data_IF_571684719713
#
_entry.id   IF_571684719713
#
_cell.length_a   1.000
_cell.length_b   1.000
_cell.length_c   1.000
_cell.angle_alpha   90.00
_cell.angle_beta   90.00
_cell.angle_gamma   90.00
#
_symmetry.space_group_name_H-M   'P 1'
#
loop_
_entity.id
_entity.type
_entity.pdbx_description
1 polymer ?
#
# COMPACT_ATOMS: atom_id res chain seq x y z
N UNK A 1 24.69 -8.42 40.12
CA UNK A 1 23.93 -7.99 39.01
C UNK A 1 24.17 -8.89 37.72
N UNK A 2 23.34 -9.88 37.21
CA UNK A 2 23.28 -10.13 35.77
C UNK A 2 23.24 -8.84 34.78
N UNK A 3 24.51 -8.47 34.14
CA UNK A 3 24.04 -7.35 32.88
C UNK A 3 23.14 -8.36 31.81
N UNK A 4 21.93 -8.24 31.51
CA UNK A 4 21.18 -8.91 30.82
C UNK A 4 21.59 -8.85 29.05
N UNK A 5 22.51 -9.70 28.51
CA UNK A 5 22.99 -9.77 27.54
C UNK A 5 22.25 -9.78 26.51
N UNK A 6 20.91 -9.90 26.57
CA UNK A 6 19.96 -9.86 25.22
C UNK A 6 19.87 -9.08 24.68
N UNK A 7 20.45 -9.45 23.07
CA UNK A 7 20.26 -8.09 22.14
C UNK A 7 19.24 -8.41 21.62
N UNK A 8 18.12 -7.25 21.75
CA UNK A 8 16.44 -7.38 21.29
C UNK A 8 16.72 -7.31 19.84
N UNK A 9 16.87 -8.27 18.86
CA UNK A 9 16.70 -8.11 17.42
C UNK A 9 15.32 -7.49 17.33
N UNK A 10 14.24 -7.96 17.60
CA UNK A 10 12.88 -7.50 17.44
C UNK A 10 12.86 -6.40 17.40
N UNK A 11 13.18 -5.00 18.36
CA UNK A 11 13.13 -4.06 17.89
C UNK A 11 13.72 -3.45 17.33
N UNK A 12 15.16 -3.86 16.83
CA UNK A 12 15.85 -3.67 15.43
C UNK A 12 15.35 -3.98 14.38
N UNK A 13 14.71 -5.05 14.24
CA UNK A 13 14.37 -5.26 13.30
C UNK A 13 12.94 -4.96 13.20
N UNK A 14 12.09 -4.71 13.79
CA UNK A 14 10.57 -4.10 13.91
C UNK A 14 10.40 -3.58 12.81
N UNK A 15 9.53 -4.10 11.83
CA UNK A 15 9.27 -3.59 10.60
C UNK A 15 7.65 -2.93 10.70
N UNK A 16 7.39 -2.68 11.60
CA UNK A 16 6.11 -2.72 11.96
C UNK A 16 5.75 -1.27 12.44
N UNK A 17 4.55 -0.25 11.45
CA UNK A 17 4.34 0.91 11.64
C UNK A 17 3.09 1.19 12.06
N UNK A 18 2.74 1.84 13.26
CA UNK A 18 1.35 2.18 13.73
C UNK A 18 0.94 3.34 12.42
N UNK A 19 -0.61 3.36 12.18
CA UNK A 19 -1.10 4.56 11.18
C UNK A 19 -2.74 4.14 11.73
N UNK A 20 -3.22 5.76 11.99
CA UNK A 20 -4.45 5.29 12.24
C UNK A 20 -5.11 6.23 10.50
N UNK A 21 -6.27 5.20 10.58
CA UNK A 21 -7.20 5.03 9.38
C UNK A 21 -8.83 4.64 9.86
N UNK A 22 -9.81 5.90 9.43
CA UNK A 22 -11.16 6.18 9.36
C UNK A 22 -11.06 5.81 11.03
N UNK A 23 -10.57 6.39 11.84
CA UNK A 23 -10.67 6.88 13.80
C UNK A 23 -9.60 5.43 14.35
N UNK A 24 -9.38 4.35 13.93
CA UNK A 24 -8.78 3.24 14.17
C UNK A 24 -7.21 3.14 14.19
N UNK A 25 -6.80 2.41 15.06
CA UNK A 25 -5.27 2.19 15.09
C UNK A 25 -5.03 1.14 14.72
N UNK A 26 -3.80 0.67 14.11
CA UNK A 26 -3.19 0.00 13.21
C UNK A 26 -1.63 -0.53 13.02
N UNK A 27 -1.18 -1.54 13.73
CA UNK A 27 0.18 -1.57 13.66
C UNK A 27 0.54 -2.69 12.18
N UNK A 28 0.94 -1.74 11.27
CA UNK A 28 0.91 -2.23 9.77
C UNK A 28 2.28 -2.80 9.89
N UNK A 29 2.78 -4.02 9.15
CA UNK A 29 4.26 -5.23 9.44
C UNK A 29 4.17 -4.95 7.84
N UNK A 30 5.72 -3.62 7.46
CA UNK A 30 6.56 -3.91 6.19
C UNK A 30 6.39 -5.49 6.11
N UNK A 31 5.59 -6.61 5.24
CA UNK A 31 6.70 -7.66 4.80
C UNK A 31 5.98 -7.89 3.25
N UNK A 32 6.76 -9.32 2.50
CA UNK A 32 6.06 -9.15 1.44
C UNK A 32 5.10 -9.49 0.58
N UNK A 33 4.30 -9.70 1.63
CA UNK A 33 2.53 -9.95 1.28
C UNK A 33 1.58 -8.70 1.23
N UNK A 34 2.59 -7.24 2.03
CA UNK A 34 1.70 -6.10 2.50
C UNK A 34 2.65 -5.13 0.96
N UNK A 35 3.86 -5.82 0.63
CA UNK A 35 4.52 -4.90 0.14
C UNK A 35 4.25 -5.20 -1.54
N UNK A 36 3.53 -6.91 -1.98
CA UNK A 36 2.99 -7.22 -3.00
C UNK A 36 1.74 -6.37 -2.97
N UNK A 37 0.45 -7.07 -2.06
CA UNK A 37 -0.36 -6.67 -2.48
C UNK A 37 -0.72 -4.97 -2.59
N UNK A 38 0.22 -4.12 -2.29
CA UNK A 38 -0.01 -2.56 -2.43
C UNK A 38 0.12 -2.57 -3.85
N UNK A 39 1.88 -3.46 -4.45
CA UNK A 39 2.23 -3.08 -5.68
C UNK A 39 1.28 -3.69 -6.11
N UNK A 40 0.86 -4.85 -6.49
CA UNK A 40 -0.22 -5.28 -7.52
C UNK A 40 -1.27 -4.42 -7.46
N UNK A 41 -2.13 -3.39 -6.64
CA UNK A 41 -3.06 -3.10 -6.96
C UNK A 41 -2.63 -1.86 -7.76
N UNK A 42 -1.47 -0.82 -7.12
CA UNK A 42 -0.90 0.27 -7.33
C UNK A 42 -0.36 0.74 -9.10
N UNK A 43 0.30 -0.85 -9.24
CA UNK A 43 1.27 -0.75 -10.08
C UNK A 43 0.56 -1.59 -11.60
N UNK A 44 -0.07 -2.25 -10.82
CA UNK A 44 -0.39 -3.14 -11.57
C UNK A 44 -2.17 -3.32 -12.37
N UNK A 45 -3.26 -3.50 -10.79
CA UNK A 45 -4.71 -3.34 -11.27
C UNK A 45 -5.05 -1.77 -11.72
N UNK A 46 -4.57 -1.02 -11.23
CA UNK A 46 -4.72 0.71 -11.75
C UNK A 46 -4.61 0.55 -12.99
N UNK A 47 -2.96 0.40 -13.55
CA UNK A 47 -2.75 0.40 -14.72
C UNK A 47 -3.26 -0.49 -16.00
N UNK A 48 -3.99 -1.64 -15.40
CA UNK A 48 -4.85 -2.46 -16.62
C UNK A 48 -6.08 -1.76 -16.39
N UNK A 49 -6.15 -1.20 -16.10
CA UNK A 49 -7.89 -0.87 -15.57
C UNK A 49 -7.55 0.22 -16.48
N UNK A 50 -6.68 1.35 -16.49
CA UNK A 50 -6.52 2.76 -17.45
C UNK A 50 -6.91 2.34 -19.22
N UNK A 51 -6.08 0.91 -18.88
CA UNK A 51 -5.63 0.26 -20.48
C UNK A 51 -6.78 -0.19 -20.69
N UNK A 52 -7.53 -1.18 -20.29
CA UNK A 52 -8.98 -1.52 -20.20
C UNK A 52 -10.01 -0.10 -20.94
N UNK A 53 -9.72 0.78 -20.00
CA UNK A 53 -10.84 1.91 -20.45
C UNK A 53 -10.43 2.54 -21.21
N UNK A 54 -9.27 2.57 -21.99
CA UNK A 54 -8.96 3.32 -22.78
C UNK A 54 -8.79 2.52 -24.13
N UNK A 55 -8.90 1.29 -23.98
CA UNK A 55 -9.10 0.07 -25.48
C UNK A 55 -10.70 -0.20 -25.63
N UNK A 56 -11.23 0.02 -24.85
CA UNK A 56 -12.48 0.03 -24.60
C UNK A 56 -13.85 1.00 -25.37
N UNK A 57 -13.25 2.52 -24.92
CA UNK A 57 -12.78 3.47 -25.22
C UNK A 57 -12.83 3.85 -26.64
N UNK A 58 -11.56 3.54 -27.25
CA UNK A 58 -11.72 3.37 -28.79
C UNK A 58 -12.73 2.09 -29.76
N UNK A 59 -13.12 1.27 -28.94
CA UNK A 59 -13.49 0.44 -30.01
C UNK A 59 -15.21 0.38 -29.61
N UNK A 60 -15.42 1.76 -29.12
CA UNK A 60 -17.09 1.93 -28.97
C UNK A 60 -17.30 2.62 -30.23
N UNK A 61 -17.92 1.81 -30.68
CA UNK A 61 -18.95 2.50 -31.74
C UNK A 61 -19.57 3.84 -31.73
N UNK A 62 -19.83 4.48 -32.97
CA UNK A 62 -20.67 6.01 -32.44
C UNK A 62 -21.43 5.59 -32.10
N UNK A 63 -22.37 4.38 -32.41
CA UNK A 63 -23.79 4.57 -32.02
C UNK A 63 -23.88 4.16 -30.39
N UNK A 64 -23.10 4.15 -29.24
CA UNK A 64 -23.18 4.13 -27.94
C UNK A 64 -24.32 5.01 -27.33
N UNK A 65 -24.92 4.97 -27.07
CA UNK A 65 -25.96 4.99 -25.73
C UNK A 65 -25.19 5.57 -24.77
N UNK A 66 -25.64 6.63 -24.28
CA UNK A 66 -25.21 7.05 -22.77
C UNK A 66 -25.53 6.40 -21.78
N UNK A 67 -26.65 5.61 -21.96
CA UNK A 67 -26.69 4.43 -21.05
C UNK A 67 -25.96 3.05 -21.25
N UNK A 68 -25.50 2.56 -22.24
CA UNK A 68 -24.07 1.58 -22.45
C UNK A 68 -22.77 2.15 -21.84
N UNK A 69 -22.55 3.79 -22.29
CA UNK A 69 -21.41 4.07 -21.94
C UNK A 69 -21.46 4.12 -20.23
N UNK A 70 -22.55 4.57 -19.56
CA UNK A 70 -23.09 4.95 -18.19
C UNK A 70 -22.71 3.20 -17.60
N UNK A 71 -22.79 2.61 -18.02
CA UNK A 71 -22.76 1.26 -17.53
C UNK A 71 -21.32 0.76 -17.07
N UNK A 72 -20.67 0.64 -18.54
CA UNK A 72 -19.14 0.26 -19.06
C UNK A 72 -18.46 1.80 -17.40
N UNK A 73 -18.39 2.67 -17.62
CA UNK A 73 -18.19 3.49 -16.42
C UNK A 73 -18.17 2.97 -14.72
N UNK A 74 -19.37 2.46 -14.86
CA UNK A 74 -19.79 2.16 -13.84
C UNK A 74 -19.02 0.91 -13.28
N UNK A 75 -19.25 -0.19 -14.24
CA UNK A 75 -18.19 -1.38 -13.91
C UNK A 75 -16.80 -1.60 -13.83
N UNK A 76 -15.99 -0.63 -14.44
CA UNK A 76 -15.06 0.03 -14.36
C UNK A 76 -14.74 0.60 -12.46
N UNK A 77 -15.42 1.49 -12.27
CA UNK A 77 -15.64 1.98 -10.69
C UNK A 77 -15.62 0.91 -9.74
N UNK A 78 -16.75 -0.01 -10.19
CA UNK A 78 -16.41 -1.06 -8.77
C UNK A 78 -15.53 -2.06 -9.12
N UNK A 79 -14.84 -2.23 -10.11
CA UNK A 79 -13.71 -3.51 -10.30
C UNK A 79 -12.14 -2.92 -9.56
N UNK A 80 -12.92 -1.22 -9.62
CA UNK A 80 -11.36 -0.69 -9.03
C UNK A 80 -12.03 -0.72 -7.24
N UNK A 81 -13.44 -0.38 -6.60
CA UNK A 81 -13.16 -0.46 -5.29
C UNK A 81 -13.00 -1.95 -4.92
N UNK A 82 -13.71 -2.66 -5.74
CA UNK A 82 -13.47 -4.09 -5.42
C UNK A 82 -12.22 -4.84 -5.02
N UNK A 83 -11.30 -3.90 -5.73
CA UNK A 83 -9.44 -4.66 -5.89
C UNK A 83 -9.16 -3.57 -4.48
N UNK A 84 -9.62 -2.27 -4.44
CA UNK A 84 -9.03 -1.37 -3.33
C UNK A 84 -9.26 -2.09 -2.10
N UNK A 85 -10.65 -2.49 -2.02
CA UNK A 85 -11.31 -3.61 -0.99
C UNK A 85 -10.49 -4.28 -0.24
N UNK A 86 -9.65 -5.58 -1.61
CA UNK A 86 -9.09 -6.62 -1.37
C UNK A 86 -7.71 -6.28 -0.88
N UNK A 87 -7.26 -5.40 -1.54
CA UNK A 87 -6.03 -5.00 -1.10
C UNK A 87 -5.92 -4.08 0.71
N UNK A 88 -7.30 -3.84 0.99
CA UNK A 88 -7.04 -3.05 2.31
C UNK A 88 -7.15 -4.29 3.89
N UNK A 89 -7.85 -5.12 3.00
CA UNK A 89 -8.27 -6.23 3.89
C UNK A 89 -6.80 -6.76 4.32
N UNK A 90 -6.45 -7.46 2.99
CA UNK A 90 -5.04 -7.62 3.15
C UNK A 90 -4.01 -7.14 4.14
N UNK A 91 -3.76 -5.29 4.30
CA UNK A 91 -2.98 -4.78 5.01
C UNK A 91 -3.41 -4.83 6.29
N UNK A 92 -5.28 -4.56 6.46
CA UNK A 92 -5.23 -3.85 7.93
C UNK A 92 -6.14 -5.07 8.24
N UNK A 93 -6.75 -6.27 7.66
CA UNK A 93 -7.07 -7.24 8.10
C UNK A 93 -8.62 -7.68 7.26
N UNK A 94 -8.78 -8.31 7.61
CA UNK A 94 -10.29 -9.41 6.80
C UNK A 94 -11.65 -8.28 7.16
N UNK A 95 -12.06 -7.17 6.38
CA UNK A 95 -13.47 -6.93 6.41
C UNK A 95 -12.83 -4.96 6.89
N UNK A 96 -11.91 -4.48 6.99
CA UNK A 96 -11.58 -3.27 7.13
C UNK A 96 -11.35 -2.25 6.15
N UNK A 97 -11.20 -3.17 4.79
CA UNK A 97 -11.35 -2.30 3.45
C UNK A 97 -12.73 -1.67 3.53
N UNK A 98 -14.50 -2.98 3.75
CA UNK A 98 -15.50 -2.16 3.47
C UNK A 98 -15.62 -1.06 4.73
N UNK A 99 -15.05 -1.35 5.77
CA UNK A 99 -15.10 -0.25 7.22
C UNK A 99 -14.75 0.80 6.44
N UNK A 100 -13.17 0.91 6.39
CA UNK A 100 -13.03 2.16 6.13
C UNK A 100 -13.62 2.91 4.41
N UNK A 101 -14.06 2.10 3.49
CA UNK A 101 -14.81 2.92 2.64
C UNK A 101 -15.98 3.01 3.11
N UNK A 102 -16.65 2.64 3.87
CA UNK A 102 -17.91 3.30 4.47
C UNK A 102 -17.72 4.55 5.52
N UNK A 103 -16.69 4.51 6.31
CA UNK A 103 -16.18 5.35 7.00
C UNK A 103 -16.05 6.55 6.53
N UNK A 104 -15.57 6.57 4.83
CA UNK A 104 -15.12 7.43 4.15
C UNK A 104 -16.23 8.24 3.21
N UNK A 105 -17.47 7.97 2.96
CA UNK A 105 -18.64 8.13 2.80
C UNK A 105 -18.57 7.15 1.32
N UNK A 106 -18.41 6.26 1.19
CA UNK A 106 -18.17 5.28 0.14
C UNK A 106 -17.61 6.10 -1.17
N UNK A 107 -16.36 6.53 -0.51
CA UNK A 107 -15.49 6.45 -2.11
C UNK A 107 -14.47 6.35 -2.41
N UNK A 108 -14.30 5.04 -3.66
CA UNK A 108 -13.45 4.52 -4.17
C UNK A 108 -11.67 5.39 -4.43
N UNK A 109 -12.19 6.96 -5.14
CA UNK A 109 -10.94 7.43 -4.88
C UNK A 109 -10.46 7.98 -3.46
N UNK A 110 -11.40 8.20 -2.21
CA UNK A 110 -10.50 8.06 -1.04
C UNK A 110 -9.86 6.57 -0.89
N UNK A 111 -10.40 5.38 -0.88
CA UNK A 111 -9.91 4.05 -0.83
C UNK A 111 -8.19 4.51 -1.45
N UNK A 112 -8.10 4.30 -2.63
CA UNK A 112 -7.12 5.02 -3.78
C UNK A 112 -6.21 5.70 -2.96
N UNK A 113 -6.39 6.81 -2.40
CA UNK A 113 -5.54 7.87 -1.48
C UNK A 113 -5.28 7.05 -0.26
N UNK A 114 -5.93 6.51 0.50
CA UNK A 114 -5.48 5.66 1.55
C UNK A 114 -4.35 4.77 1.22
N UNK A 115 -4.10 3.63 0.48
CA UNK A 115 -3.85 2.89 -0.59
C UNK A 115 -2.23 3.72 -0.42
N UNK A 116 -2.23 4.38 -1.30
CA UNK A 116 -0.89 5.09 -1.41
C UNK A 116 -0.40 6.29 -0.54
N UNK A 117 -1.07 6.49 0.63
CA UNK A 117 -0.41 6.73 1.92
C UNK A 117 0.07 5.66 2.65
N UNK A 118 -0.53 4.65 2.63
CA UNK A 118 -0.17 3.35 3.46
C UNK A 118 1.50 3.45 2.77
N UNK A 119 1.22 3.50 1.83
CA UNK A 119 2.59 2.71 0.09
C UNK A 119 4.07 3.56 0.71
N UNK A 120 3.13 5.52 0.94
CA UNK A 120 4.57 6.29 1.25
C UNK A 120 5.16 6.02 2.79
N UNK A 121 4.01 5.85 3.65
CA UNK A 121 4.42 6.15 5.14
C UNK A 121 5.32 4.57 5.22
N UNK A 122 5.02 3.22 4.97
CA UNK A 122 5.64 2.17 5.24
C UNK A 122 7.18 2.15 3.73
N UNK A 123 7.34 2.77 2.91
CA UNK A 123 8.35 3.20 2.11
C UNK A 123 9.39 4.10 2.90
N UNK A 124 9.39 4.68 4.03
CA UNK A 124 9.63 5.80 5.06
C UNK A 124 10.66 4.99 5.73
N UNK A 125 9.56 3.79 6.06
CA UNK A 125 10.69 3.07 7.28
C UNK A 125 11.42 2.19 6.46
N UNK A 126 11.82 1.96 5.27
CA UNK A 126 12.38 1.32 4.80
C UNK A 126 13.83 2.06 4.22
N UNK A 127 13.31 3.32 3.93
CA UNK A 127 14.64 4.23 3.76
C UNK A 127 14.96 4.88 4.72
N UNK A 128 14.42 5.02 6.01
CA UNK A 128 15.73 5.39 7.70
C UNK A 128 15.84 4.30 7.47
N UNK A 129 16.17 2.32 7.24
CA UNK A 129 16.77 1.17 7.87
C UNK A 129 17.80 1.28 6.88
N UNK A 130 17.70 1.75 5.59
CA UNK A 130 18.88 1.49 4.88
C UNK A 130 20.40 3.21 5.03
N UNK A 131 19.45 3.64 5.19
CA UNK A 131 20.18 5.06 6.44
C UNK A 131 21.00 4.33 7.23
N UNK A 132 20.55 4.17 8.35
CA UNK A 132 20.80 3.00 9.82
C UNK A 132 21.67 2.19 8.62
N UNK A 133 21.88 1.02 7.93
CA UNK A 133 22.69 0.04 7.87
C UNK A 133 23.76 0.55 6.96
N UNK A 134 23.47 1.99 5.76
CA UNK A 134 24.88 2.60 5.23
C UNK A 134 25.68 2.80 6.41
N UNK A 135 25.17 3.77 7.22
CA UNK A 135 25.95 4.47 8.81
C UNK A 135 26.81 3.41 9.43
N UNK A 136 26.38 2.05 9.53
CA UNK A 136 27.28 1.07 10.13
C UNK A 136 28.04 0.60 9.05
N UNK A 137 27.69 0.41 8.10
CA UNK A 137 28.78 -0.28 7.20
C UNK A 137 30.03 1.10 6.66
N UNK A 138 29.66 2.03 6.16
CA UNK A 138 30.78 3.43 6.28
C UNK A 138 31.19 3.60 7.65
N UNK A 139 30.93 3.04 8.97
CA UNK A 139 31.66 3.78 10.08
C UNK A 139 32.64 2.43 10.28
N UNK A 140 32.28 1.38 9.97
CA UNK A 140 33.00 -0.36 9.67
C UNK A 140 34.55 0.21 8.86
N UNK A 141 33.87 0.27 7.45
CA UNK A 141 35.41 1.17 6.51
C UNK A 141 36.24 2.10 6.81
N UNK A 142 35.97 3.11 7.71
CA UNK A 142 36.45 4.01 8.56
C UNK A 142 37.59 3.85 9.54
N UNK A 143 36.95 2.97 10.23
CA UNK A 143 37.51 2.04 11.27
C UNK A 143 38.87 1.09 10.86
N UNK A 144 38.82 0.50 9.57
CA UNK A 144 39.58 -0.75 9.29
C UNK A 144 40.61 0.57 8.21
N UNK A 145 40.84 1.74 8.21
CA UNK A 145 41.48 2.76 7.53
C UNK A 145 42.58 3.34 8.76
N UNK A 146 42.29 2.84 10.02
CA UNK A 146 42.97 3.27 11.08
C UNK A 146 43.59 2.31 11.65
N UNK A 147 44.15 1.18 11.27
CA UNK A 147 44.83 0.02 11.60
C UNK A 147 45.63 0.11 10.60
#
# INVERSE_FOLDING_TARGET
MAINNVINLDEKLSLTKRLRIAGQDYDVVVSDEVDLAINNYTNIELSLQVRDIEAELEKMPETTTADQFKNFVQSETDTMRDSALATLDIILGKGEGQRVYEAYGSSTKVLNTVIGLIQAELNKVMVERKKTADKHYSNRHKNNKKK
#
